data_IF_264773788007
#
_entry.id   IF_264773788007
#
_cell.length_a   1.000
_cell.length_b   1.000
_cell.length_c   1.000
_cell.angle_alpha   90.00
_cell.angle_beta   90.00
_cell.angle_gamma   90.00
#
_symmetry.space_group_name_H-M   'P 1'
#
loop_
_entity.id
_entity.type
_entity.pdbx_description
1 polymer ?
#
# COMPACT_ATOMS: atom_id res chain seq x y z
N UNK A 1 14.99 -0.79 -4.07
CA UNK A 1 13.74 0.11 -3.51
C UNK A 1 14.30 0.09 -1.92
N UNK A 2 14.54 1.21 -1.32
CA UNK A 2 14.07 1.73 0.06
C UNK A 2 13.30 1.14 0.37
N UNK A 3 12.78 0.17 1.58
CA UNK A 3 11.42 0.61 2.23
C UNK A 3 11.62 2.18 3.27
N UNK A 4 10.72 2.42 2.82
CA UNK A 4 9.70 3.66 3.39
C UNK A 4 9.91 3.15 5.31
N UNK A 5 9.71 4.07 6.35
CA UNK A 5 9.65 3.51 7.66
C UNK A 5 8.52 2.72 7.50
N UNK A 6 8.88 1.30 8.40
CA UNK A 6 7.69 0.86 8.34
C UNK A 6 7.69 0.92 9.51
N UNK A 7 7.03 1.77 9.72
CA UNK A 7 6.41 2.12 11.64
C UNK A 7 5.80 1.39 12.36
N UNK A 8 5.67 0.20 12.20
CA UNK A 8 4.95 -1.14 12.70
C UNK A 8 6.35 -2.31 12.93
N UNK A 9 7.75 -2.29 12.20
CA UNK A 9 8.58 -3.25 12.08
C UNK A 9 9.26 -3.14 13.25
N UNK A 10 9.33 -2.24 14.07
CA UNK A 10 9.70 -2.00 15.35
C UNK A 10 8.73 -2.72 16.91
N UNK A 11 7.75 -2.22 16.32
CA UNK A 11 6.83 -2.89 17.14
C UNK A 11 6.53 -4.31 17.35
N UNK A 12 6.30 -5.08 16.27
CA UNK A 12 6.33 -6.51 15.80
C UNK A 12 7.52 -7.03 16.42
N UNK A 13 8.84 -6.46 16.13
CA UNK A 13 10.08 -7.07 16.38
C UNK A 13 10.21 -7.44 17.66
N UNK A 14 9.34 -6.16 18.45
CA UNK A 14 9.66 -6.27 20.06
C UNK A 14 8.69 -7.38 20.36
N UNK A 15 7.54 -7.39 19.93
CA UNK A 15 6.48 -8.53 20.20
C UNK A 15 7.26 -10.06 20.40
N UNK A 16 8.06 -10.07 19.10
CA UNK A 16 8.15 -11.28 18.32
C UNK A 16 9.18 -11.54 19.53
N UNK A 17 10.36 -10.73 19.83
CA UNK A 17 11.67 -11.01 20.77
C UNK A 17 10.70 -10.91 22.25
N UNK A 18 9.86 -10.56 22.97
CA UNK A 18 9.17 -10.57 24.10
C UNK A 18 8.27 -11.78 24.14
N UNK A 19 6.93 -11.20 23.78
CA UNK A 19 5.47 -12.36 23.87
C UNK A 19 5.93 -13.54 23.39
N UNK A 20 6.74 -13.60 21.60
CA UNK A 20 6.72 -15.16 20.89
C UNK A 20 8.47 -15.28 21.02
N UNK A 21 8.94 -15.20 22.12
CA UNK A 21 10.63 -15.17 22.24
C UNK A 21 10.44 -16.99 22.08
N UNK A 22 11.06 -17.35 20.34
CA UNK A 22 11.66 -18.48 20.50
C UNK A 22 10.39 -19.56 20.13
N UNK A 23 9.31 -18.23 19.37
CA UNK A 23 8.14 -19.47 18.26
C UNK A 23 8.44 -18.66 16.98
N UNK A 24 9.29 -17.40 16.91
CA UNK A 24 9.36 -16.62 15.40
C UNK A 24 10.27 -16.97 15.10
N UNK A 25 10.85 -17.06 13.79
CA UNK A 25 11.94 -17.07 13.28
C UNK A 25 11.74 -16.20 12.08
N UNK A 26 12.58 -14.78 12.39
CA UNK A 26 12.17 -13.38 11.65
C UNK A 26 13.24 -13.98 10.05
N UNK A 27 13.26 -14.31 9.33
CA UNK A 27 14.22 -14.05 8.43
C UNK A 27 14.07 -12.76 7.16
N UNK A 28 15.14 -11.67 7.36
CA UNK A 28 14.61 -10.65 6.61
C UNK A 28 15.56 -10.50 5.50
N UNK A 29 14.94 -9.67 4.27
CA UNK A 29 16.06 -9.83 3.14
C UNK A 29 16.19 -11.01 2.11
N UNK A 30 14.76 -12.05 2.32
CA UNK A 30 14.21 -13.21 1.63
C UNK A 30 13.41 -12.44 0.95
N UNK A 31 13.87 -13.04 -0.51
CA UNK A 31 12.71 -12.43 -1.33
C UNK A 31 11.96 -13.93 -1.75
N UNK A 32 10.65 -14.01 -2.07
CA UNK A 32 10.58 -15.32 -2.65
C UNK A 32 10.83 -15.49 -4.12
N UNK A 33 11.32 -17.08 -4.14
CA UNK A 33 11.87 -17.06 -5.69
C UNK A 33 10.55 -18.25 -6.57
N UNK A 34 10.20 -18.92 -5.46
CA UNK A 34 9.27 -20.37 -5.95
C UNK A 34 8.78 -21.07 -4.86
N UNK A 35 7.39 -21.80 -5.36
CA UNK A 35 6.81 -22.36 -3.99
C UNK A 35 6.56 -24.06 -4.48
N UNK A 36 7.19 -24.74 -3.77
CA UNK A 36 6.90 -26.09 -3.96
C UNK A 36 5.62 -26.75 -3.22
N UNK A 37 4.15 -26.57 -3.73
CA UNK A 37 3.30 -27.23 -2.92
C UNK A 37 2.92 -27.98 -3.20
N UNK A 38 3.33 -29.20 -3.40
CA UNK A 38 3.20 -30.71 -3.15
C UNK A 38 4.51 -30.72 -2.10
N UNK A 39 5.72 -30.70 -2.35
CA UNK A 39 6.89 -30.72 -0.83
C UNK A 39 6.58 -29.46 -0.04
N UNK A 40 5.61 -28.98 0.33
CA UNK A 40 5.26 -27.81 1.33
C UNK A 40 6.24 -26.88 1.64
N UNK A 41 7.11 -26.68 0.43
CA UNK A 41 8.42 -25.90 0.55
C UNK A 41 8.14 -24.60 -0.06
N UNK A 42 8.66 -23.53 0.34
CA UNK A 42 9.06 -22.05 0.07
C UNK A 42 10.59 -21.77 0.09
N UNK A 43 10.89 -21.21 -1.84
CA UNK A 43 12.11 -21.05 -1.83
C UNK A 43 12.66 -19.81 -2.08
N UNK A 44 13.79 -19.39 -1.01
CA UNK A 44 14.08 -17.75 -0.83
C UNK A 44 15.05 -17.88 -2.00
N UNK A 45 15.68 -16.80 -1.85
CA UNK A 45 16.47 -16.01 -2.41
C UNK A 45 18.09 -17.36 -2.36
N UNK A 46 17.84 -17.45 -0.82
CA UNK A 46 19.06 -17.99 -0.32
C UNK A 46 19.22 -19.31 0.65
N UNK A 47 18.24 -19.27 0.69
CA UNK A 47 17.37 -20.82 1.34
C UNK A 47 15.95 -21.22 1.10
N UNK A 48 15.71 -22.45 1.75
CA UNK A 48 14.11 -22.98 1.25
C UNK A 48 13.69 -22.98 3.15
N UNK A 49 12.32 -23.38 2.82
CA UNK A 49 11.73 -23.34 3.96
C UNK A 49 10.66 -24.03 3.99
N UNK A 50 10.81 -25.15 4.61
CA UNK A 50 9.36 -26.22 4.45
C UNK A 50 8.25 -25.98 6.14
N UNK A 51 7.16 -26.19 5.47
CA UNK A 51 6.57 -25.88 6.81
C UNK A 51 5.36 -26.99 6.82
N UNK A 52 4.48 -27.29 7.47
CA UNK A 52 3.01 -27.79 7.55
C UNK A 52 2.09 -27.06 6.88
N UNK A 53 1.89 -25.74 7.51
CA UNK A 53 1.32 -24.50 6.48
C UNK A 53 2.14 -23.79 5.93
N UNK A 54 1.20 -23.15 4.58
CA UNK A 54 2.14 -22.08 3.65
C UNK A 54 0.81 -21.19 3.48
N UNK A 55 1.47 -19.83 4.40
CA UNK A 55 0.70 -19.22 3.84
C UNK A 55 1.77 -17.80 3.06
N UNK A 56 1.27 -18.01 1.55
CA UNK A 56 2.52 -17.57 1.08
C UNK A 56 2.23 -15.72 -0.21
N UNK A 57 2.36 -14.86 0.40
CA UNK A 57 1.90 -13.65 -0.10
C UNK A 57 3.17 -13.35 -1.24
N UNK A 58 2.17 -13.28 -2.60
CA UNK A 58 3.13 -13.12 -4.06
C UNK A 58 3.26 -11.49 -3.86
N UNK A 59 4.12 -10.92 -4.97
CA UNK A 59 4.58 -9.56 -5.26
C UNK A 59 3.09 -9.10 -5.97
N UNK A 60 2.25 -8.64 -5.41
CA UNK A 60 0.86 -7.70 -6.16
C UNK A 60 0.94 -6.86 -7.19
N UNK A 61 0.30 -6.51 -8.14
CA UNK A 61 -0.51 -5.74 -8.87
C UNK A 61 -1.95 -5.54 -9.15
N UNK A 62 -1.47 -3.93 -9.67
CA UNK A 62 -2.87 -4.00 -10.14
C UNK A 62 -3.73 -5.19 -11.29
N UNK A 63 -4.89 -4.75 -11.31
CA UNK A 63 -5.35 -6.29 -11.58
C UNK A 63 -5.68 -6.64 -13.03
N UNK A 64 -6.00 -7.06 -13.58
CA UNK A 64 -6.25 -7.36 -15.02
C UNK A 64 -6.80 -6.87 -15.62
N UNK A 65 -8.15 -6.22 -15.34
CA UNK A 65 -8.33 -5.04 -16.04
C UNK A 65 -7.75 -4.41 -15.87
N UNK A 66 -7.28 -3.35 -15.26
CA UNK A 66 -6.35 -2.07 -15.58
C UNK A 66 -5.03 -2.69 -16.71
N UNK A 67 -4.64 -3.90 -16.77
CA UNK A 67 -3.50 -4.62 -17.78
C UNK A 67 -4.45 -4.48 -19.18
N UNK A 68 -5.26 -5.29 -19.17
CA UNK A 68 -5.53 -5.07 -20.39
C UNK A 68 -6.86 -3.54 -21.08
N UNK A 69 -6.95 -2.85 -20.32
CA UNK A 69 -7.19 -1.57 -20.63
C UNK A 69 -6.36 -0.43 -20.06
N UNK A 70 -5.50 -0.40 -20.41
CA UNK A 70 -3.90 0.19 -20.77
C UNK A 70 -3.57 1.11 -19.44
N UNK A 71 -4.73 0.66 -18.68
CA UNK A 71 -4.14 1.79 -17.15
C UNK A 71 -3.12 1.76 -16.57
N UNK A 72 -2.50 0.52 -16.63
CA UNK A 72 -1.28 0.16 -15.89
C UNK A 72 0.16 0.97 -16.65
N UNK A 73 0.25 2.01 -16.28
CA UNK A 73 1.77 3.25 -16.43
C UNK A 73 2.78 3.13 -15.94
N UNK A 74 2.52 2.70 -14.36
CA UNK A 74 3.73 2.66 -13.61
C UNK A 74 4.68 1.35 -13.22
N UNK A 75 5.67 1.58 -13.77
CA UNK A 75 6.36 -0.04 -13.53
C UNK A 75 6.36 -1.52 -13.71
N UNK A 76 5.02 -1.64 -14.87
CA UNK A 76 4.10 -2.95 -15.55
C UNK A 76 3.54 -3.31 -14.24
N UNK A 77 3.08 -2.61 -13.25
CA UNK A 77 2.49 -3.09 -12.31
C UNK A 77 1.21 -1.84 -11.43
N UNK A 78 1.63 -0.95 -11.82
CA UNK A 78 0.23 -0.03 -11.15
C UNK A 78 -0.06 1.19 -11.92
N UNK A 79 -1.06 1.76 -11.68
CA UNK A 79 -1.77 2.60 -12.49
C UNK A 79 -1.49 4.12 -11.79
N UNK A 80 -1.06 4.94 -12.52
CA UNK A 80 -0.64 6.61 -12.42
C UNK A 80 -1.89 7.20 -12.66
N UNK A 81 -2.08 8.25 -11.95
CA UNK A 81 -3.15 8.99 -11.02
C UNK A 81 -2.61 10.36 -10.56
N UNK A 82 -3.71 11.04 -11.40
CA UNK A 82 -3.96 12.65 -11.12
C UNK A 82 -4.04 12.52 -9.18
N UNK A 83 -2.81 13.33 -8.11
CA UNK A 83 -3.77 12.72 -7.20
C UNK A 83 -5.10 14.21 -6.44
N UNK A 84 -4.96 14.72 -7.47
CA UNK A 84 -6.36 16.14 -7.42
C UNK A 84 -7.47 15.43 -7.93
N UNK A 85 -7.65 14.32 -8.57
CA UNK A 85 -8.72 13.88 -9.11
C UNK A 85 -9.03 12.58 -8.91
N UNK A 86 -7.80 11.96 -8.79
CA UNK A 86 -7.56 9.92 -9.21
C UNK A 86 -8.17 10.13 -10.50
N UNK A 87 -7.83 10.57 -11.27
CA UNK A 87 -7.99 10.55 -13.08
C UNK A 87 -6.83 9.52 -13.42
N UNK A 88 -6.64 8.53 -13.93
CA UNK A 88 -5.70 7.74 -14.99
C UNK A 88 -5.00 8.90 -16.18
N UNK A 89 -3.35 8.75 -15.62
CA UNK A 89 -2.87 9.69 -16.45
C UNK A 89 -2.36 8.91 -17.82
N UNK A 90 -3.56 7.83 -18.12
CA UNK A 90 -3.65 7.24 -19.39
C UNK A 90 -4.52 7.48 -19.89
N UNK A 91 -5.47 7.14 -19.42
CA UNK A 91 -7.22 7.52 -19.99
C UNK A 91 -8.07 9.01 -19.66
N UNK A 92 -8.12 9.12 -20.15
CA UNK A 92 -9.06 11.09 -19.74
C UNK A 92 -10.36 10.70 -19.36
N UNK A 93 -10.94 10.88 -17.97
CA UNK A 93 -12.53 10.85 -17.52
C UNK A 93 -12.17 8.89 -17.03
N UNK A 94 -10.88 8.18 -16.70
CA UNK A 94 -11.31 7.27 -16.32
C UNK A 94 -10.43 7.86 -15.03
N UNK A 95 -11.01 7.29 -14.09
CA UNK A 95 -10.62 7.46 -12.51
C UNK A 95 -9.87 6.08 -11.74
N UNK A 96 -9.00 6.25 -10.94
CA UNK A 96 -8.12 4.61 -10.72
C UNK A 96 -8.29 5.36 -9.36
N UNK A 97 -8.23 4.26 -8.36
CA UNK A 97 -8.36 4.47 -6.82
C UNK A 97 -7.75 3.33 -5.95
N UNK A 98 -7.42 3.00 -4.33
CA UNK A 98 -6.83 1.90 -3.49
C UNK A 98 -5.55 1.70 -4.22
N UNK A 99 -5.22 0.13 -4.11
CA UNK A 99 -4.65 -0.44 -4.20
C UNK A 99 -4.21 -0.61 -5.32
N UNK A 100 -4.86 -1.14 -6.50
CA UNK A 100 -4.36 -0.57 -8.08
C UNK A 100 -3.50 0.98 -8.54
N UNK A 101 -3.54 1.99 -7.61
CA UNK A 101 -2.76 2.61 -7.67
C UNK A 101 -1.05 2.74 -7.68
N UNK A 102 -0.10 3.42 -8.26
CA UNK A 102 1.31 3.68 -8.08
C UNK A 102 0.85 4.53 -6.44
N UNK A 103 1.68 4.07 -5.36
CA UNK A 103 1.61 4.59 -4.15
C UNK A 103 2.23 5.97 -4.02
N UNK A 104 1.64 6.96 -3.63
CA UNK A 104 2.64 8.12 -3.09
C UNK A 104 3.77 8.00 -2.28
N UNK A 105 5.09 8.35 -2.35
CA UNK A 105 5.88 8.37 -1.61
C UNK A 105 5.67 7.86 0.53
N UNK A 106 5.91 6.91 0.86
CA UNK A 106 5.18 6.84 2.49
C UNK A 106 3.71 6.40 2.51
N UNK A 107 3.18 6.62 1.30
CA UNK A 107 1.62 6.15 1.20
C UNK A 107 1.37 4.71 1.30
N UNK A 108 0.59 4.24 2.53
CA UNK A 108 0.27 2.57 2.41
C UNK A 108 -0.60 2.45 1.19
N UNK A 109 -0.95 1.09 1.04
CA UNK A 109 -1.83 0.28 0.71
C UNK A 109 -2.76 -0.15 1.35
N UNK A 110 -4.14 0.34 1.74
CA UNK A 110 -4.62 -0.11 2.71
C UNK A 110 -6.29 -0.16 2.59
N UNK A 111 -7.25 -0.32 2.92
CA UNK A 111 -8.41 0.04 2.63
C UNK A 111 -8.93 1.19 3.64
N UNK A 112 -8.65 2.17 4.84
CA UNK A 112 -8.64 3.29 5.03
C UNK A 112 -8.18 4.34 3.97
N UNK A 113 -6.91 3.85 3.06
CA UNK A 113 -6.54 5.01 1.99
C UNK A 113 -7.52 4.94 1.02
N UNK A 114 -7.92 3.95 0.46
CA UNK A 114 -8.83 3.41 -0.99
C UNK A 114 -9.83 4.08 -0.46
N UNK A 115 -10.66 4.31 0.54
CA UNK A 115 -11.59 5.12 1.01
C UNK A 115 -10.85 6.48 1.15
N UNK A 116 -10.27 6.87 1.02
CA UNK A 116 -9.87 8.06 1.06
C UNK A 116 -9.77 8.41 -0.15
N UNK A 117 -8.92 7.82 -0.90
CA UNK A 117 -9.30 7.65 -1.80
C UNK A 117 -10.27 8.41 -3.12
N UNK A 118 -11.34 7.64 -3.02
CA UNK A 118 -12.63 7.26 -2.86
C UNK A 118 -12.99 8.75 -2.48
N UNK A 119 -13.07 9.31 -1.66
CA UNK A 119 -14.04 10.72 -1.11
C UNK A 119 -12.93 11.47 -2.23
N UNK A 120 -11.93 11.73 -2.32
CA UNK A 120 -11.16 12.62 -3.17
C UNK A 120 -11.68 12.52 -4.97
N UNK A 121 -11.66 11.75 -5.21
CA UNK A 121 -12.17 10.93 -6.12
C UNK A 121 -13.95 11.61 -6.83
N UNK A 122 -14.38 11.17 -5.91
CA UNK A 122 -16.05 11.67 -5.68
C UNK A 122 -16.27 13.38 -5.97
N UNK A 123 -15.55 13.70 -4.55
CA UNK A 123 -15.67 14.95 -4.76
C UNK A 123 -14.89 15.77 -6.24
N UNK A 124 -13.90 14.91 -6.91
CA UNK A 124 -13.50 15.51 -7.55
C UNK A 124 -14.71 15.38 -9.55
N UNK A 125 -14.91 13.84 -9.22
CA UNK A 125 -15.89 13.84 -10.33
C UNK A 125 -17.09 14.84 -10.13
N UNK A 126 -17.88 15.25 -8.96
CA UNK A 126 -18.76 15.78 -8.90
C UNK A 126 -18.65 17.36 -9.55
N UNK A 127 -16.78 17.70 -9.21
CA UNK A 127 -16.83 19.67 -9.38
C UNK A 127 -16.44 19.43 -11.10
N UNK A 128 -16.27 18.32 -11.64
CA UNK A 128 -15.46 18.05 -12.87
C UNK A 128 -17.30 18.14 -14.01
N UNK A 129 -18.08 17.53 -13.43
CA UNK A 129 -19.50 17.29 -13.90
C UNK A 129 -19.77 18.56 -13.83
N UNK A 130 -19.99 19.62 -12.62
CA UNK A 130 -20.06 21.13 -13.07
C UNK A 130 -19.82 21.86 -13.44
N UNK A 131 -18.45 21.62 -14.06
CA UNK A 131 -17.41 22.75 -14.27
C UNK A 131 -17.17 23.47 -13.46
N UNK A 132 -16.24 23.08 -12.84
CA UNK A 132 -15.99 23.49 -11.01
C UNK A 132 -14.65 23.44 -11.39
N UNK A 133 -14.00 24.00 -10.67
CA UNK A 133 -11.86 23.46 -10.60
C UNK A 133 -12.16 22.23 -9.23
N UNK A 134 -11.41 21.29 -9.29
CA UNK A 134 -11.08 20.58 -8.04
C UNK A 134 -10.09 21.08 -7.26
N UNK A 135 -10.38 20.11 -5.99
CA UNK A 135 -9.86 21.00 -4.80
C UNK A 135 -8.17 20.88 -5.09
N UNK A 136 -7.51 22.08 -4.98
CA UNK A 136 -6.44 22.23 -5.34
C UNK A 136 -5.04 21.37 -4.42
N UNK A 137 -5.46 21.02 -3.39
CA UNK A 137 -5.00 20.85 -1.86
C UNK A 137 -5.36 19.85 -1.26
N UNK A 138 -5.66 18.33 -2.23
CA UNK A 138 -6.77 17.26 -1.17
C UNK A 138 -5.37 16.86 -0.15
N UNK A 139 -6.35 16.52 1.40
CA UNK A 139 -5.90 15.67 2.39
C UNK A 139 -6.41 14.01 2.09
N UNK A 140 -5.60 13.43 2.37
CA UNK A 140 -5.79 11.93 2.54
C UNK A 140 -4.99 11.48 3.73
N UNK A 141 -5.98 10.42 4.93
CA UNK A 141 -5.51 10.26 5.86
C UNK A 141 -5.50 8.36 6.06
N UNK A 142 -4.50 7.79 6.84
CA UNK A 142 -4.88 6.69 6.77
C UNK A 142 -4.47 5.96 8.54
N UNK A 143 -5.12 5.38 8.86
CA UNK A 143 -5.55 3.91 10.21
C UNK A 143 -5.53 2.73 9.94
N UNK A 144 -4.23 2.13 10.28
CA UNK A 144 -4.00 0.85 10.19
C UNK A 144 -3.89 -0.27 11.65
N UNK A 145 -4.69 -0.75 11.92
CA UNK A 145 -4.82 -1.35 13.18
C UNK A 145 -3.87 -2.47 13.18
N UNK A 146 -2.98 -3.38 13.98
CA UNK A 146 -2.44 -5.16 14.36
C UNK A 146 -2.67 -5.27 15.19
N UNK A 147 -3.61 -6.74 15.68
CA UNK A 147 -3.49 -7.32 16.97
C UNK A 147 -1.94 -7.79 16.73
N UNK A 148 -1.37 -8.19 18.04
CA UNK A 148 -0.14 -8.52 18.73
C UNK A 148 -1.13 -9.86 19.53
N UNK A 149 -1.80 -9.77 20.16
CA UNK A 149 -2.34 -10.98 20.92
C UNK A 149 -3.75 -10.81 20.94
N UNK A 150 -4.91 -11.50 21.80
CA UNK A 150 -6.29 -11.40 21.74
C UNK A 150 -6.46 -9.71 22.70
N UNK A 151 -5.72 -9.55 22.86
CA UNK A 151 -5.68 -7.80 24.18
C UNK A 151 -5.37 -7.10 23.97
N UNK A 152 -3.99 -7.27 23.01
CA UNK A 152 -3.38 -6.24 22.46
C UNK A 152 -2.85 -5.99 21.27
N UNK A 153 -3.39 -4.48 20.43
CA UNK A 153 -3.56 -3.69 19.82
C UNK A 153 -1.90 -2.67 19.10
N UNK A 154 -1.80 -2.97 18.09
CA UNK A 154 -0.78 -1.69 17.60
C UNK A 154 -1.59 -0.96 17.05
N UNK A 155 -1.33 0.79 16.22
CA UNK A 155 -1.81 1.23 15.05
C UNK A 155 -0.95 2.19 14.59
N UNK A 156 -0.81 2.27 13.48
CA UNK A 156 -0.21 3.65 12.86
C UNK A 156 -1.26 4.27 12.55
N UNK A 157 -0.54 5.53 12.06
CA UNK A 157 -1.68 6.87 11.68
C UNK A 157 -0.53 7.69 10.31
N UNK A 158 -0.73 8.11 9.49
CA UNK A 158 -0.23 8.82 8.59
C UNK A 158 -1.53 9.98 7.96
N UNK A 159 -0.83 10.98 7.60
CA UNK A 159 -1.36 12.16 6.98
C UNK A 159 -1.22 12.74 6.19
N UNK A 160 -0.78 12.28 4.49
CA UNK A 160 -0.64 13.12 3.46
C UNK A 160 -1.23 14.20 2.49
N UNK A 161 -0.43 15.44 2.75
CA UNK A 161 -1.01 16.34 1.62
C UNK A 161 -0.26 16.50 0.27
N UNK A 162 -1.13 17.34 -0.71
CA UNK A 162 -0.99 17.17 -1.96
C UNK A 162 0.64 18.15 -2.05
N UNK A 163 1.47 18.16 -2.73
CA UNK A 163 2.70 18.56 -3.32
C UNK A 163 2.61 19.22 -4.29
N UNK A 164 2.12 20.20 -4.87
CA UNK A 164 2.05 20.87 -6.04
C UNK A 164 3.63 21.05 -6.94
N UNK A 165 4.36 21.02 -5.99
CA UNK A 165 5.98 21.65 -6.58
C UNK A 165 6.42 19.90 -7.22
N UNK A 166 5.70 18.76 -6.56
CA UNK A 166 6.38 17.26 -6.72
C UNK A 166 5.23 16.59 -7.39
N UNK A 167 3.75 17.15 -7.46
CA UNK A 167 2.78 16.65 -8.28
C UNK A 167 2.52 15.22 -7.66
N UNK A 168 2.23 15.45 -6.59
CA UNK A 168 2.14 14.00 -5.52
C UNK A 168 1.60 14.37 -4.03
N UNK A 169 1.17 13.52 -3.49
CA UNK A 169 0.84 13.30 -2.27
C UNK A 169 2.69 12.99 -1.42
N UNK A 170 2.59 13.79 -0.56
CA UNK A 170 3.97 13.67 0.69
C UNK A 170 3.20 13.51 1.84
N UNK A 171 3.83 13.20 2.64
CA UNK A 171 3.60 12.65 4.42
C UNK A 171 3.76 13.96 5.12
N UNK A 172 2.67 14.34 5.65
CA UNK A 172 2.85 15.39 6.76
C UNK A 172 3.20 15.30 7.81
N UNK A 173 4.90 15.62 8.28
CA UNK A 173 6.07 15.37 8.99
C UNK A 173 4.88 15.83 10.59
N UNK A 174 5.35 15.01 11.46
CA UNK A 174 4.71 15.11 12.98
C UNK A 174 2.94 14.74 12.81
N UNK A 175 2.37 14.59 12.02
CA UNK A 175 0.86 14.41 11.67
C UNK A 175 0.44 12.71 11.71
N UNK A 176 1.22 11.89 12.38
CA UNK A 176 1.23 10.58 12.51
C UNK A 176 1.98 10.01 13.48
N UNK A 177 1.13 8.34 13.77
CA UNK A 177 2.53 8.00 14.86
C UNK A 177 1.86 6.65 14.57
#
# INVERSE_FOLDING_TARGET
>A
MQPGPQSKKGLFLAAWNGMYKGMIDYRPNSELADVDVKGMTVKLTFDSVKGDVLNVVPPHRAGDIALKTGLITANQRWCGVDWTSMESVAVKGVHVLGDATLSAPAMPKSASMANQHAKVCAAAVIALIKGQPVNPQPMMMNTCYSFVDGKNVMHVASVHAYDAAQKTMVAVKGAGG
#
